data_IF_779517652595
#
_entry.id   IF_779517652595
#
_cell.length_a   1.000
_cell.length_b   1.000
_cell.length_c   1.000
_cell.angle_alpha   90.00
_cell.angle_beta   90.00
_cell.angle_gamma   90.00
#
_symmetry.space_group_name_H-M   'P 1'
#
loop_
_entity.id
_entity.type
_entity.pdbx_description
1 polymer ?
#
# COMPACT_ATOMS: atom_id res chain seq x y z
N UNK A 1 -38.27 43.33 -27.08
CA UNK A 1 -36.38 43.05 -26.90
C UNK A 1 -36.07 42.05 -26.10
N UNK A 2 -35.69 40.79 -25.71
CA UNK A 2 -35.53 39.90 -24.85
C UNK A 2 -34.40 40.35 -24.47
N UNK A 3 -33.99 40.57 -22.97
CA UNK A 3 -32.70 40.63 -22.64
C UNK A 3 -32.55 38.80 -21.87
N UNK A 4 -31.15 39.22 -22.62
CA UNK A 4 -30.50 37.32 -22.34
C UNK A 4 -29.86 37.71 -21.31
N UNK A 5 -30.18 37.24 -20.02
CA UNK A 5 -29.45 37.29 -19.15
C UNK A 5 -28.31 35.82 -19.38
N UNK A 6 -26.99 36.04 -19.43
CA UNK A 6 -25.99 34.84 -19.46
C UNK A 6 -25.99 34.70 -17.91
N UNK A 7 -25.94 33.32 -17.35
CA UNK A 7 -25.51 33.40 -16.58
C UNK A 7 -24.43 32.51 -16.51
N UNK A 8 -23.07 33.44 -15.81
CA UNK A 8 -22.05 32.71 -16.04
C UNK A 8 -21.49 31.80 -15.00
N UNK A 9 -21.58 30.50 -15.05
CA UNK A 9 -21.02 29.47 -14.22
C UNK A 9 -19.82 29.66 -13.45
N UNK A 10 -19.68 29.97 -12.67
CA UNK A 10 -18.46 30.60 -11.95
C UNK A 10 -18.34 28.75 -11.53
N UNK A 11 -17.01 28.14 -11.84
CA UNK A 11 -16.44 26.48 -11.38
C UNK A 11 -16.31 26.93 -9.63
N UNK A 12 -16.60 26.98 -8.97
CA UNK A 12 -16.20 26.66 -7.46
C UNK A 12 -15.14 25.77 -7.43
N UNK A 13 -14.44 25.51 -7.54
CA UNK A 13 -13.74 24.62 -7.10
C UNK A 13 -13.23 24.19 -5.56
N UNK A 14 -14.06 24.84 -4.85
CA UNK A 14 -14.64 24.35 -3.22
C UNK A 14 -15.60 23.63 -3.66
N UNK A 15 -16.75 23.45 -4.02
CA UNK A 15 -17.56 22.28 -4.58
C UNK A 15 -17.20 21.37 -4.69
N UNK A 16 -15.61 20.83 -5.41
CA UNK A 16 -15.37 19.78 -5.56
C UNK A 16 -14.86 19.19 -4.39
N UNK A 17 -13.92 19.99 -3.60
CA UNK A 17 -13.57 19.60 -2.22
C UNK A 17 -14.79 19.58 -0.94
N UNK A 18 -15.62 19.93 -0.88
CA UNK A 18 -16.98 20.27 -0.43
C UNK A 18 -17.28 18.56 0.01
N UNK A 19 -16.58 17.64 1.17
CA UNK A 19 -17.51 16.59 1.56
C UNK A 19 -18.14 16.67 2.11
N UNK A 20 -19.28 17.48 2.24
CA UNK A 20 -20.77 17.57 2.92
C UNK A 20 -21.01 16.45 3.51
N UNK A 21 -21.28 15.62 1.92
CA UNK A 21 -22.21 14.21 2.26
C UNK A 21 -21.42 12.88 2.92
N UNK A 22 -20.31 13.36 3.18
CA UNK A 22 -19.85 12.29 4.05
C UNK A 22 -19.94 12.23 5.60
N UNK A 23 -20.53 11.27 6.44
CA UNK A 23 -20.54 11.44 7.34
C UNK A 23 -19.31 11.93 8.41
N UNK A 24 -18.91 12.44 9.44
CA UNK A 24 -18.14 13.20 10.22
C UNK A 24 -16.75 12.06 10.86
N UNK A 25 -18.22 10.60 11.49
CA UNK A 25 -17.19 9.88 12.06
C UNK A 25 -16.32 9.19 10.57
N UNK A 26 -16.83 8.54 9.51
CA UNK A 26 -15.82 8.41 8.40
C UNK A 26 -14.92 9.12 7.98
N UNK A 27 -14.89 10.21 8.07
CA UNK A 27 -14.00 11.31 7.66
C UNK A 27 -12.45 10.93 8.64
N UNK A 28 -12.99 11.46 10.22
CA UNK A 28 -12.21 10.45 11.37
C UNK A 28 -11.37 9.09 10.83
N UNK A 29 -12.27 8.71 10.56
CA UNK A 29 -11.73 7.48 10.50
C UNK A 29 -10.67 7.28 9.14
N UNK A 30 -11.04 7.30 8.58
CA UNK A 30 -10.11 7.83 6.90
C UNK A 30 -8.84 8.30 6.87
N UNK A 31 -9.13 9.67 7.99
CA UNK A 31 -7.81 10.34 8.55
C UNK A 31 -7.15 9.96 9.64
N UNK A 32 -6.95 9.06 9.82
CA UNK A 32 -6.55 8.16 11.09
C UNK A 32 -5.93 6.41 10.29
N UNK A 33 -6.58 6.00 9.41
CA UNK A 33 -5.94 5.10 8.60
C UNK A 33 -4.70 5.69 7.56
N UNK A 34 -5.02 6.60 6.84
CA UNK A 34 -3.96 7.44 5.96
C UNK A 34 -2.86 7.70 6.59
N UNK A 35 -3.35 8.54 7.72
CA UNK A 35 -1.75 8.74 8.54
C UNK A 35 -1.08 7.96 8.95
N UNK A 36 -1.76 6.27 9.04
CA UNK A 36 -0.99 5.02 10.04
C UNK A 36 -0.55 4.88 8.36
N UNK A 37 -0.98 4.47 7.53
CA UNK A 37 -0.25 4.30 6.10
C UNK A 37 0.68 5.07 5.89
N UNK A 38 0.59 6.27 6.40
CA UNK A 38 1.91 7.25 5.38
C UNK A 38 3.66 7.09 6.39
N UNK A 39 2.29 6.98 7.91
CA UNK A 39 3.59 6.52 8.72
C UNK A 39 4.41 5.02 8.22
N UNK A 40 3.55 4.15 8.55
CA UNK A 40 4.03 3.01 7.97
C UNK A 40 5.08 2.88 6.71
N UNK A 41 4.93 3.83 5.12
CA UNK A 41 5.41 4.13 3.88
C UNK A 41 6.81 4.35 4.55
N UNK A 42 7.10 5.93 4.82
CA UNK A 42 8.08 6.31 5.48
C UNK A 42 8.73 5.69 6.32
N UNK A 43 8.45 4.48 7.46
CA UNK A 43 9.14 3.59 7.97
C UNK A 43 9.62 2.61 6.72
N UNK A 44 8.85 1.93 6.16
CA UNK A 44 8.97 0.92 5.10
C UNK A 44 10.18 1.47 4.47
N UNK A 45 10.41 3.00 3.99
CA UNK A 45 10.93 3.20 3.43
C UNK A 45 12.86 3.30 4.10
N UNK A 46 12.56 3.49 5.27
CA UNK A 46 13.76 3.88 5.94
C UNK A 46 14.28 2.68 5.95
N UNK A 47 13.60 1.16 6.28
CA UNK A 47 14.17 -0.30 6.57
C UNK A 47 14.75 -0.69 5.29
N UNK A 48 14.32 -0.39 3.97
CA UNK A 48 14.72 -0.95 3.06
C UNK A 48 16.45 0.00 2.59
N UNK A 49 16.25 1.29 2.86
CA UNK A 49 17.45 1.83 2.80
C UNK A 49 18.49 1.54 3.89
N UNK A 50 17.95 0.69 4.86
CA UNK A 50 19.29 0.39 6.15
C UNK A 50 19.81 -0.73 5.66
N UNK A 51 18.70 -1.49 5.09
CA UNK A 51 19.56 -2.78 4.05
C UNK A 51 20.53 -2.47 2.78
N UNK A 52 20.20 -1.17 2.07
CA UNK A 52 20.80 -1.09 1.07
C UNK A 52 22.39 -0.70 1.64
N UNK A 53 22.22 0.41 2.48
CA UNK A 53 23.29 1.02 2.82
C UNK A 53 24.05 -0.18 3.79
N UNK A 54 23.73 -0.61 4.33
CA UNK A 54 24.86 -1.65 5.67
C UNK A 54 25.51 -3.22 4.60
N UNK A 55 26.38 -3.30 4.31
CA UNK A 55 27.25 -4.16 3.86
C UNK A 55 26.97 -5.37 4.58
N UNK A 56 27.05 -5.71 6.23
CA UNK A 56 26.94 -6.41 6.52
C UNK A 56 25.75 -7.57 6.69
N UNK A 57 24.54 -6.26 6.46
CA UNK A 57 23.19 -6.89 6.80
C UNK A 57 23.11 -7.82 5.08
N UNK A 58 23.56 -7.47 4.04
CA UNK A 58 23.84 -7.80 2.76
C UNK A 58 24.40 -9.54 2.78
N UNK A 59 25.42 -9.73 3.87
CA UNK A 59 26.51 -10.85 3.75
C UNK A 59 25.87 -11.58 4.33
N UNK A 60 24.49 -12.06 5.55
CA UNK A 60 23.34 -12.13 5.85
C UNK A 60 22.36 -12.10 5.15
N UNK A 61 22.29 -12.08 4.25
CA UNK A 61 20.88 -11.49 2.99
C UNK A 61 19.70 -13.10 3.22
N UNK A 62 20.06 -14.11 3.24
CA UNK A 62 19.01 -14.88 4.09
C UNK A 62 18.05 -15.43 4.81
N UNK A 63 19.09 -14.90 6.06
CA UNK A 63 19.25 -14.83 7.68
C UNK A 63 18.69 -13.61 8.05
N UNK A 64 18.55 -12.82 7.09
CA UNK A 64 18.16 -10.98 7.91
C UNK A 64 16.78 -10.94 6.74
N UNK A 65 16.41 -12.22 5.78
CA UNK A 65 15.11 -12.21 5.12
C UNK A 65 14.41 -12.83 6.06
N UNK A 66 14.75 -14.12 6.55
CA UNK A 66 14.47 -14.86 7.56
C UNK A 66 13.78 -14.02 8.65
N UNK A 67 14.52 -13.33 9.53
CA UNK A 67 14.51 -12.96 10.32
C UNK A 67 13.07 -11.54 10.17
N UNK A 68 13.48 -10.97 9.13
CA UNK A 68 12.45 -9.91 8.56
C UNK A 68 11.14 -10.62 8.68
N UNK A 69 11.20 -11.34 7.99
CA UNK A 69 9.77 -12.53 7.79
C UNK A 69 9.29 -13.00 9.56
N UNK A 70 9.76 -13.43 10.07
CA UNK A 70 9.51 -13.44 11.78
C UNK A 70 9.10 -12.82 12.62
N UNK A 71 9.76 -11.74 12.38
CA UNK A 71 9.59 -10.42 13.28
C UNK A 71 8.03 -9.69 13.00
N UNK A 72 7.89 -9.80 11.24
CA UNK A 72 6.58 -9.42 10.62
C UNK A 72 5.28 -10.32 11.49
N UNK A 73 5.35 -11.86 11.24
CA UNK A 73 4.42 -12.88 11.37
C UNK A 73 4.05 -12.13 13.27
N UNK A 74 5.35 -12.56 14.02
CA UNK A 74 5.27 -11.98 15.28
C UNK A 74 4.48 -10.69 15.56
N UNK A 75 4.87 -9.58 14.82
CA UNK A 75 4.20 -8.43 15.10
C UNK A 75 2.42 -8.41 14.53
N UNK A 76 2.69 -9.28 14.07
CA UNK A 76 0.98 -9.42 13.07
C UNK A 76 0.18 -10.24 14.10
N UNK A 77 0.17 -11.27 14.42
CA UNK A 77 0.13 -12.29 15.87
C UNK A 77 -0.10 -11.25 16.57
N UNK A 78 0.84 -10.18 17.33
CA UNK A 78 0.71 -9.16 18.38
C UNK A 78 -0.75 -8.78 18.60
N UNK A 79 -0.97 -8.11 17.01
CA UNK A 79 -1.64 -7.13 17.21
C UNK A 79 -3.21 -7.80 16.70
N UNK A 80 -3.15 -8.93 16.85
CA UNK A 80 -4.40 -10.04 15.94
C UNK A 80 -4.63 -10.64 17.61
N UNK A 81 -3.36 -10.69 18.79
CA UNK A 81 -4.14 -11.20 20.13
C UNK A 81 -4.14 -10.66 21.13
N UNK A 82 -4.05 -8.84 20.58
CA UNK A 82 -4.14 -7.56 21.94
C UNK A 82 -5.59 -7.26 21.71
N UNK A 83 -5.96 -6.96 22.69
CA UNK A 83 -7.48 -6.94 23.19
C UNK A 83 -7.99 -5.40 22.76
N UNK A 84 -8.76 -4.96 22.27
CA UNK A 84 -9.36 -3.51 21.87
C UNK A 84 -9.47 -2.20 22.93
N UNK A 85 -8.12 -2.04 23.67
CA UNK A 85 -8.21 -1.00 25.15
C UNK A 85 -7.83 0.33 24.67
N UNK A 86 -8.04 1.04 25.04
CA UNK A 86 -7.55 2.18 24.31
C UNK A 86 -5.51 2.44 24.97
N UNK A 87 -5.79 2.32 26.48
CA UNK A 87 -4.53 2.06 26.38
C UNK A 87 -3.26 1.38 25.53
N UNK A 88 -3.52 0.17 25.32
CA UNK A 88 -2.90 -0.44 24.30
C UNK A 88 -2.86 0.31 22.65
N UNK A 89 -3.61 1.23 22.55
CA UNK A 89 -3.42 1.71 21.42
C UNK A 89 -2.26 1.98 20.48
N UNK A 90 -1.29 2.77 21.58
CA UNK A 90 0.03 3.02 21.09
C UNK A 90 0.51 1.85 20.89
N UNK A 91 0.57 1.04 21.74
CA UNK A 91 1.20 -0.32 21.77
C UNK A 91 0.96 -0.95 20.46
N UNK A 92 -0.12 -1.08 19.85
CA UNK A 92 -0.51 -1.32 18.50
C UNK A 92 0.13 -0.85 17.76
N UNK A 93 0.29 0.94 17.46
CA UNK A 93 0.98 1.45 16.68
C UNK A 93 2.29 1.51 16.47
N UNK A 94 2.94 1.05 17.73
CA UNK A 94 4.68 0.88 17.84
C UNK A 94 4.36 -0.70 16.68
N UNK A 95 4.12 -1.74 17.51
CA UNK A 95 3.81 -3.36 16.39
C UNK A 95 3.74 -2.87 15.21
N UNK A 96 2.57 -2.00 14.93
CA UNK A 96 2.56 -1.82 13.53
C UNK A 96 3.97 -1.09 12.63
N UNK A 97 4.60 -0.32 13.26
CA UNK A 97 5.41 0.42 12.81
C UNK A 97 7.17 -0.48 12.67
N UNK A 98 6.92 -1.56 13.57
CA UNK A 98 7.89 -2.99 13.76
C UNK A 98 7.77 -3.78 12.61
N UNK A 99 6.43 -3.94 12.44
CA UNK A 99 5.88 -4.70 10.99
C UNK A 99 6.12 -4.13 9.62
N UNK A 100 6.13 -2.94 9.60
CA UNK A 100 6.34 -2.00 8.51
C UNK A 100 7.85 -1.72 8.43
N UNK A 101 8.45 -1.38 9.05
CA UNK A 101 10.07 -1.39 9.21
C UNK A 101 10.54 -2.86 8.67
N UNK A 102 10.36 -3.92 9.45
CA UNK A 102 10.64 -5.36 9.18
C UNK A 102 10.35 -5.48 7.65
N UNK A 103 9.19 -5.42 7.23
CA UNK A 103 8.53 -5.63 5.87
C UNK A 103 9.77 -4.74 5.31
N UNK A 104 9.79 -3.49 5.30
CA UNK A 104 10.85 -2.72 4.65
C UNK A 104 12.47 -3.14 4.09
N UNK A 105 12.51 -3.98 5.42
CA UNK A 105 14.13 -4.75 5.73
C UNK A 105 14.08 -5.93 4.38
N UNK A 106 12.82 -6.78 4.60
CA UNK A 106 12.79 -8.03 3.82
C UNK A 106 12.64 -7.76 2.28
N UNK A 107 12.23 -6.10 1.83
CA UNK A 107 12.22 -5.85 0.72
C UNK A 107 13.34 -5.54 0.04
N UNK A 108 14.59 -5.10 1.23
CA UNK A 108 15.30 -4.72 0.46
C UNK A 108 16.52 -5.37 -0.19
N UNK A 109 16.25 -6.57 -0.33
CA UNK A 109 17.41 -7.32 -1.34
C UNK A 109 16.32 -7.33 -2.93
N UNK A 110 15.18 -7.08 -2.95
CA UNK A 110 14.50 -6.94 -4.45
C UNK A 110 14.39 -5.57 -4.84
N UNK A 111 14.53 -4.87 -3.96
CA UNK A 111 15.04 -3.74 -4.20
C UNK A 111 16.27 -3.08 -5.23
N UNK A 112 17.28 -4.35 -4.31
CA UNK A 112 18.70 -3.60 -4.83
C UNK A 112 19.03 -4.82 -6.11
N UNK A 113 18.21 -5.65 -6.45
CA UNK A 113 17.54 -6.63 -7.33
C UNK A 113 17.16 -5.48 -8.50
N UNK A 114 16.22 -4.82 -8.17
CA UNK A 114 15.38 -4.20 -9.56
C UNK A 114 16.34 -2.71 -9.72
N UNK A 115 17.39 -2.03 -8.65
CA UNK A 115 18.38 -0.99 -9.06
C UNK A 115 19.19 -1.76 -10.25
N UNK A 116 19.77 -2.64 -9.81
CA UNK A 116 20.55 -3.32 -10.60
C UNK A 116 20.51 -3.65 -11.90
N UNK A 117 18.97 -4.31 -12.50
CA UNK A 117 18.46 -4.16 -13.62
C UNK A 117 18.14 -2.97 -14.18
N UNK A 118 17.45 -2.21 -13.28
CA UNK A 118 17.31 -0.82 -14.27
C UNK A 118 16.36 0.04 -12.71
N UNK A 119 17.76 1.17 -12.87
CA UNK A 119 17.21 2.06 -11.89
C UNK A 119 16.12 2.93 -12.07
N UNK A 120 15.68 3.22 -13.37
CA UNK A 120 14.73 3.91 -13.66
C UNK A 120 12.84 3.45 -12.95
N UNK A 121 13.30 1.94 -13.13
CA UNK A 121 11.69 1.27 -12.40
C UNK A 121 11.20 1.54 -11.50
N UNK A 122 12.47 1.75 -10.17
CA UNK A 122 11.73 2.33 -9.04
C UNK A 122 11.00 3.40 -8.79
N UNK A 123 11.35 4.32 -8.99
CA UNK A 123 10.92 5.40 -9.03
C UNK A 123 9.40 5.50 -9.58
N UNK A 124 9.57 4.59 -10.74
CA UNK A 124 8.11 4.71 -11.94
C UNK A 124 7.08 3.77 -11.43
N UNK A 125 7.41 2.58 -10.55
CA UNK A 125 7.13 1.70 -9.89
C UNK A 125 5.87 2.53 -8.84
N UNK A 126 6.61 3.24 -7.98
CA UNK A 126 6.86 4.01 -6.95
C UNK A 126 5.23 5.17 -6.97
N UNK A 127 5.66 5.80 -8.08
CA UNK A 127 4.77 6.91 -8.75
C UNK A 127 3.18 5.80 -9.36
N UNK A 128 3.32 4.88 -9.70
CA UNK A 128 2.58 4.03 -10.27
C UNK A 128 1.31 3.79 -9.44
N UNK A 129 2.09 2.58 -8.59
CA UNK A 129 1.01 2.44 -7.60
C UNK A 129 0.32 4.01 -6.48
N UNK A 130 1.27 4.66 -6.31
CA UNK A 130 0.87 6.36 -5.64
C UNK A 130 -0.54 6.96 -6.74
N UNK A 131 -0.43 6.68 -7.74
CA UNK A 131 -1.42 7.62 -8.73
C UNK A 131 -2.44 6.62 -8.54
N UNK A 132 -2.52 4.90 -9.04
CA UNK A 132 -3.41 4.31 -8.73
C UNK A 132 -4.29 4.38 -7.34
N UNK A 133 -3.31 4.66 -6.24
CA UNK A 133 -4.15 4.36 -4.81
C UNK A 133 -4.96 5.60 -4.90
N UNK A 134 -4.23 6.75 -5.24
CA UNK A 134 -4.85 8.09 -5.15
C UNK A 134 -6.32 7.85 -5.99
N UNK A 135 -6.02 7.87 -7.54
CA UNK A 135 -7.45 7.66 -8.38
C UNK A 135 -8.40 6.31 -7.63
N UNK A 136 -7.78 5.44 -6.49
CA UNK A 136 -9.42 4.17 -5.82
C UNK A 136 -9.54 5.64 -4.86
N UNK A 137 -8.50 6.01 -4.14
CA UNK A 137 -9.39 6.70 -2.84
C UNK A 137 -9.94 7.84 -3.19
N UNK A 138 -9.84 8.22 -4.55
CA UNK A 138 -10.99 9.71 -4.83
C UNK A 138 -12.28 9.09 -5.03
N UNK A 139 -12.33 7.84 -6.25
CA UNK A 139 -13.02 6.86 -6.54
C UNK A 139 -14.03 6.45 -5.32
N UNK A 140 -13.37 6.36 -4.36
CA UNK A 140 -14.00 5.95 -2.97
C UNK A 140 -14.77 6.93 -2.13
N UNK A 141 -14.04 7.67 -2.33
CA UNK A 141 -15.21 9.00 -1.57
C UNK A 141 -15.94 9.49 -2.36
N UNK A 142 -16.24 9.54 -3.67
CA UNK A 142 -17.16 9.48 -4.54
C UNK A 142 -18.12 9.17 -4.60
N UNK A 143 -17.90 7.59 -4.70
CA UNK A 143 -18.76 6.26 -5.14
C UNK A 143 -20.13 6.25 -3.99
N UNK A 144 -21.48 5.52 -4.26
CA UNK A 144 -22.00 5.54 -3.34
C UNK A 144 -22.07 3.76 -3.14
N UNK A 145 -22.18 3.52 -1.72
CA UNK A 145 -21.06 2.02 -1.19
C UNK A 145 -21.58 0.79 -1.97
N UNK A 146 -22.95 0.69 -2.85
CA UNK A 146 -22.91 -0.33 -3.79
C UNK A 146 -22.11 -0.85 -4.78
N UNK A 147 -21.05 0.01 -5.40
CA UNK A 147 -20.59 -0.49 -6.54
C UNK A 147 -19.32 -1.12 -5.50
N UNK A 148 -18.59 -1.01 -4.74
CA UNK A 148 -17.46 -1.60 -4.24
C UNK A 148 -17.44 -3.15 -4.11
N UNK A 149 -18.75 -3.77 -3.67
CA UNK A 149 -19.08 -4.86 -3.80
C UNK A 149 -18.69 -5.52 -5.41
N UNK A 150 -19.42 -5.02 -6.19
CA UNK A 150 -19.19 -5.35 -7.62
C UNK A 150 -17.50 -5.49 -8.27
N UNK A 151 -16.68 -4.24 -7.70
CA UNK A 151 -15.41 -4.35 -7.92
C UNK A 151 -14.52 -5.26 -7.29
N UNK A 152 -15.11 -5.23 -5.98
CA UNK A 152 -14.17 -6.09 -5.58
C UNK A 152 -14.78 -7.95 -5.64
N UNK A 153 -15.73 -8.07 -6.41
CA UNK A 153 -15.57 -9.40 -7.20
C UNK A 153 -14.86 -9.93 -8.27
N UNK A 154 -14.63 -8.53 -9.37
CA UNK A 154 -13.96 -8.47 -10.51
C UNK A 154 -12.08 -8.43 -10.16
N UNK A 155 -12.16 -7.75 -8.88
CA UNK A 155 -10.42 -7.91 -9.00
C UNK A 155 -10.30 -9.11 -8.34
N UNK A 156 -11.22 -9.73 -7.15
CA UNK A 156 -10.72 -10.76 -6.22
C UNK A 156 -10.56 -11.97 -7.34
N UNK A 157 -11.73 -11.90 -8.22
CA UNK A 157 -11.26 -13.12 -9.32
C UNK A 157 -9.70 -12.77 -10.09
N UNK A 158 -9.66 -11.52 -10.77
CA UNK A 158 -8.19 -11.03 -11.05
C UNK A 158 -6.78 -11.77 -10.53
N UNK A 159 -7.34 -11.56 -9.10
CA UNK A 159 -5.88 -11.62 -8.22
C UNK A 159 -5.74 -13.04 -7.46
N UNK A 160 -7.30 -13.70 -7.81
CA UNK A 160 -7.26 -15.28 -8.04
C UNK A 160 -6.17 -15.69 -9.36
N UNK A 161 -6.56 -15.41 -10.35
CA UNK A 161 -6.41 -15.75 -11.35
C UNK A 161 -4.29 -15.45 -11.68
N UNK A 162 -4.19 -14.48 -11.08
CA UNK A 162 -2.87 -13.99 -10.92
C UNK A 162 -2.15 -15.07 -10.49
N UNK A 163 -2.36 -15.42 -9.09
CA UNK A 163 -1.89 -16.16 -7.92
C UNK A 163 -2.10 -17.74 -8.34
N UNK A 164 -2.67 -18.28 -9.15
CA UNK A 164 -2.78 -19.43 -9.41
C UNK A 164 -1.84 -19.63 -10.40
N UNK A 165 -1.94 -18.68 -11.12
CA UNK A 165 -0.69 -19.07 -12.68
C UNK A 165 0.83 -18.38 -11.77
N UNK A 166 0.58 -17.47 -11.05
CA UNK A 166 2.25 -17.40 -10.12
C UNK A 166 2.58 -19.21 -9.51
N UNK A 167 1.47 -19.69 -8.74
CA UNK A 167 1.67 -20.72 -8.24
C UNK A 167 2.33 -21.98 -9.21
N UNK A 168 1.55 -22.11 -10.32
CA UNK A 168 1.47 -23.09 -11.31
C UNK A 168 3.31 -22.57 -11.79
N UNK A 169 4.00 -21.19 -11.93
CA UNK A 169 5.20 -21.68 -12.52
C UNK A 169 5.95 -21.59 -11.65
N UNK A 170 5.89 -21.57 -10.16
CA UNK A 170 6.71 -21.95 -8.96
C UNK A 170 6.86 -23.54 -9.27
N UNK A 171 6.09 -24.51 -8.93
CA UNK A 171 6.11 -25.95 -9.71
C UNK A 171 6.29 -26.28 -11.43
N UNK A 172 5.91 -25.69 -11.99
CA UNK A 172 6.00 -26.29 -13.69
C UNK A 172 6.41 -25.67 -14.61
N UNK A 173 7.83 -24.88 -13.71
CA UNK A 173 9.35 -24.29 -14.00
C UNK A 173 9.07 -24.03 -15.86
N UNK A 174 8.47 -22.93 -15.92
CA UNK A 174 8.08 -22.05 -17.46
C UNK A 174 9.34 -22.15 -18.37
N UNK A 175 9.43 -22.91 -19.09
CA UNK A 175 10.33 -22.77 -20.20
C UNK A 175 10.63 -21.91 -21.18
N UNK A 176 9.84 -20.76 -20.96
CA UNK A 176 9.51 -19.41 -21.52
C UNK A 176 10.77 -18.80 -20.49
N UNK A 177 10.93 -18.33 -19.58
CA UNK A 177 11.94 -17.34 -18.55
C UNK A 177 13.45 -18.41 -18.71
N UNK A 178 13.75 -19.72 -19.20
CA UNK A 178 14.90 -20.23 -19.43
C UNK A 178 15.40 -20.86 -20.43
N UNK A 179 14.86 -20.43 -21.40
CA UNK A 179 15.31 -20.32 -22.94
C UNK A 179 15.36 -18.43 -23.26
N UNK A 180 17.24 -18.83 -23.07
CA UNK A 180 17.78 -17.80 -23.20
C UNK A 180 19.28 -18.33 -23.12
#
# INVERSE_FOLDING_TARGET
MMSRTGTSRYFDPNVLFRFRDIEKPVQIHLKNVYSLLSVGLIAASIGSFVFATSSFIQYWGFGTLLLSAVVSIASCCYIMFTEHTESRLWSRMVAFLVFTLSTGVGLGPLVNFALQVNPSSLPAALLGTAIIFVAFTFASLLTRKRAFIYLGGILGMAIGVISTFGLMNLFLRSPALFQV
#
